data_IF_091141866376
#
_entry.id   IF_091141866376
#
_cell.length_a   1.000
_cell.length_b   1.000
_cell.length_c   1.000
_cell.angle_alpha   90.00
_cell.angle_beta   90.00
_cell.angle_gamma   90.00
#
_symmetry.space_group_name_H-M   'P 1'
#
loop_
_entity.id
_entity.type
_entity.pdbx_description
1 polymer ?
#
# COMPACT_ATOMS: atom_id res chain seq x y z
N UNK A 1 -7.35 23.83 7.10
CA UNK A 1 -8.01 22.94 5.89
C UNK A 1 -8.41 21.32 5.92
N UNK A 2 -9.36 20.73 5.64
CA UNK A 2 -9.76 19.37 6.40
C UNK A 2 -9.05 18.81 5.02
N UNK A 3 -8.25 17.81 4.99
CA UNK A 3 -7.78 16.62 4.45
C UNK A 3 -8.35 15.78 3.73
N UNK A 4 -9.12 15.44 2.90
CA UNK A 4 -9.75 14.18 2.49
C UNK A 4 -8.91 13.20 2.00
N UNK A 5 -8.55 11.85 2.43
CA UNK A 5 -7.92 10.53 1.67
C UNK A 5 -8.86 9.81 1.20
N UNK A 6 -8.77 9.16 0.06
CA UNK A 6 -9.41 7.94 -0.51
C UNK A 6 -8.22 7.06 -0.20
N UNK A 7 -8.68 5.85 1.05
CA UNK A 7 -8.10 4.63 0.54
C UNK A 7 -8.74 3.68 -0.32
N UNK A 8 -7.82 3.27 -1.58
CA UNK A 8 -8.53 2.59 -2.22
C UNK A 8 -7.68 1.13 -2.86
N UNK A 9 -8.57 0.24 -2.13
CA UNK A 9 -8.31 -1.23 -1.99
C UNK A 9 -8.64 -1.63 -3.09
N UNK A 10 -7.61 -2.34 -4.08
CA UNK A 10 -7.61 -2.65 -5.26
C UNK A 10 -8.19 -4.47 -5.63
N UNK A 11 -9.27 -5.02 -4.71
CA UNK A 11 -9.77 -5.97 -4.99
C UNK A 11 -10.99 -5.57 -4.92
N UNK A 12 -11.86 -6.78 -5.38
CA UNK A 12 -13.15 -7.04 -5.13
C UNK A 12 -14.05 -7.46 -4.11
N UNK A 13 -13.11 -7.86 -2.89
CA UNK A 13 -13.94 -8.54 -1.52
C UNK A 13 -14.51 -8.06 -0.77
N UNK A 14 -15.36 -7.50 -0.68
CA UNK A 14 -15.82 -7.36 0.35
C UNK A 14 -15.66 -7.44 1.92
N UNK A 15 -15.44 -6.33 2.73
CA UNK A 15 -15.26 -6.54 4.39
C UNK A 15 -13.62 -7.11 4.94
N UNK A 16 -12.53 -7.11 3.53
CA UNK A 16 -11.07 -7.30 3.73
C UNK A 16 -10.80 -5.98 4.43
N UNK A 17 -11.46 -4.34 3.97
CA UNK A 17 -11.06 -3.42 4.94
C UNK A 17 -12.41 -3.07 5.01
N UNK A 18 -12.49 -2.53 6.33
CA UNK A 18 -13.33 -1.50 6.77
C UNK A 18 -13.06 -0.23 7.71
N UNK A 19 -14.03 0.90 7.59
CA UNK A 19 -13.87 2.11 7.85
C UNK A 19 -13.55 2.40 9.30
N UNK A 20 -13.79 1.12 9.79
CA UNK A 20 -13.34 1.48 11.42
C UNK A 20 -12.11 1.36 11.46
N UNK A 21 -11.73 0.40 10.96
CA UNK A 21 -9.77 0.05 10.76
C UNK A 21 -9.45 1.29 10.66
N UNK A 22 -9.71 2.49 9.72
CA UNK A 22 -9.00 3.50 9.68
C UNK A 22 -9.43 4.72 10.48
N UNK A 23 -10.61 4.65 11.14
CA UNK A 23 -11.67 5.70 11.96
C UNK A 23 -10.33 6.29 13.27
N UNK A 24 -10.12 5.57 13.67
CA UNK A 24 -8.67 5.94 14.74
C UNK A 24 -7.69 6.85 14.14
N UNK A 25 -7.70 6.99 12.67
CA UNK A 25 -6.62 7.94 12.16
C UNK A 25 -7.66 9.52 11.80
N UNK A 26 -8.51 9.53 11.65
CA UNK A 26 -9.35 10.53 11.49
C UNK A 26 -9.30 11.36 12.94
N UNK A 27 -9.56 13.01 12.46
CA UNK A 27 -9.04 13.59 13.22
C UNK A 27 -9.83 15.14 12.81
N UNK A 28 -9.95 16.42 13.47
CA UNK A 28 -11.33 17.62 13.12
C UNK A 28 -10.75 18.47 11.41
N UNK A 29 -9.43 17.75 10.90
CA UNK A 29 -8.89 18.65 10.27
C UNK A 29 -7.96 17.39 9.06
N UNK A 30 -8.80 15.93 9.23
CA UNK A 30 -8.67 14.90 8.25
C UNK A 30 -9.73 13.53 8.70
N UNK A 31 -9.84 13.02 7.13
CA UNK A 31 -11.17 12.43 7.11
C UNK A 31 -10.35 11.44 6.05
N UNK A 32 -10.94 10.06 6.84
CA UNK A 32 -10.61 8.76 5.24
C UNK A 32 -11.65 8.25 4.84
N UNK A 33 -11.67 7.98 3.52
CA UNK A 33 -13.04 7.74 3.14
C UNK A 33 -12.23 6.47 2.60
N UNK A 34 -13.16 5.35 1.53
CA UNK A 34 -12.50 3.86 1.42
C UNK A 34 -13.66 3.35 0.05
N UNK A 35 -13.25 2.98 -0.97
CA UNK A 35 -13.44 1.99 -1.87
C UNK A 35 -12.42 0.85 -2.18
N UNK A 36 -13.51 -0.18 -2.89
CA UNK A 36 -13.01 -1.15 -3.20
C UNK A 36 -13.24 -1.20 -4.52
N UNK A 37 -12.53 -1.49 -5.80
CA UNK A 37 -12.72 -1.79 -7.48
C UNK A 37 -13.69 -2.90 -7.48
N UNK A 38 -14.76 -2.28 -8.86
CA UNK A 38 -15.14 -3.38 -9.15
C UNK A 38 -15.30 -4.37 -10.28
N UNK A 39 -14.30 -4.13 -10.71
CA UNK A 39 -13.45 -4.85 -11.92
C UNK A 39 -11.96 -5.31 -11.35
N UNK A 40 -11.88 -6.92 -11.33
CA UNK A 40 -10.40 -7.15 -10.72
C UNK A 40 -10.22 -8.52 -9.91
N UNK A 41 -9.26 -8.73 -9.70
CA UNK A 41 -9.29 -9.96 -8.71
C UNK A 41 -9.73 -10.09 -6.96
N UNK A 42 -10.22 -11.41 -6.35
CA UNK A 42 -10.56 -11.18 -5.46
C UNK A 42 -9.65 -10.62 -3.97
N UNK A 43 -8.36 -11.39 -4.38
CA UNK A 43 -7.43 -10.70 -3.49
C UNK A 43 -5.86 -10.70 -4.64
N UNK A 44 -5.17 -9.80 -4.09
CA UNK A 44 -3.66 -9.81 -5.29
C UNK A 44 -2.52 -10.82 -4.38
N UNK A 45 -2.19 -12.09 -4.84
CA UNK A 45 -1.39 -13.11 -4.56
C UNK A 45 -0.58 -13.49 -6.15
N UNK A 46 -0.83 -12.49 -6.96
CA UNK A 46 0.20 -12.94 -8.07
C UNK A 46 0.17 -11.53 -8.64
N UNK A 47 1.56 -11.28 -9.66
CA UNK A 47 1.29 -10.52 -10.53
C UNK A 47 0.21 -10.31 -11.67
N UNK A 48 -0.22 -11.30 -12.10
CA UNK A 48 -1.28 -11.70 -12.52
C UNK A 48 -2.47 -10.81 -12.30
N UNK A 49 -2.51 -11.06 -10.59
CA UNK A 49 -3.92 -10.18 -9.91
C UNK A 49 -3.76 -9.18 -9.73
N UNK A 50 -2.47 -8.34 -9.26
CA UNK A 50 -2.15 -7.15 -10.04
C UNK A 50 -2.26 -6.78 -10.84
N UNK A 51 -2.23 -7.23 -12.07
CA UNK A 51 -2.16 -6.44 -13.29
C UNK A 51 -3.68 -6.52 -13.67
N UNK A 52 -5.06 -7.60 -13.32
CA UNK A 52 -5.92 -7.41 -13.72
C UNK A 52 -6.68 -6.21 -12.69
N UNK A 53 -6.27 -5.94 -11.60
CA UNK A 53 -6.47 -4.58 -10.23
C UNK A 53 -6.50 -3.22 -11.00
N UNK A 54 -5.31 -2.87 -11.84
CA UNK A 54 -4.71 -1.57 -12.50
C UNK A 54 -5.85 -1.01 -12.93
N UNK A 55 -6.71 -1.30 -13.84
CA UNK A 55 -7.47 -0.55 -14.90
C UNK A 55 -8.81 0.41 -14.34
N UNK A 56 -9.17 -0.89 -12.94
CA UNK A 56 -10.43 0.22 -12.17
C UNK A 56 -9.68 0.67 -11.03
N UNK A 57 -8.52 0.72 -10.51
CA UNK A 57 -7.54 1.09 -9.88
C UNK A 57 -7.52 2.60 -9.93
N UNK A 58 -6.90 2.49 -11.33
CA UNK A 58 -6.86 3.98 -12.20
C UNK A 58 -8.19 4.69 -11.74
N UNK A 59 -9.48 4.15 -12.99
CA UNK A 59 -10.72 4.48 -12.40
C UNK A 59 -11.04 5.37 -11.48
N UNK A 60 -11.36 4.58 -10.11
CA UNK A 60 -11.32 4.82 -8.60
C UNK A 60 -10.90 6.15 -8.17
N UNK A 61 -8.98 6.38 -8.96
CA UNK A 61 -8.31 7.20 -8.41
C UNK A 61 -9.07 8.54 -9.20
N UNK A 62 -9.35 8.66 -10.74
CA UNK A 62 -9.87 9.48 -11.26
C UNK A 62 -11.34 9.87 -10.74
N UNK A 63 -12.30 9.09 -9.90
CA UNK A 63 -13.41 9.31 -9.35
C UNK A 63 -13.10 9.81 -8.20
N UNK A 64 -11.92 9.74 -7.02
CA UNK A 64 -11.75 10.15 -5.85
C UNK A 64 -11.43 11.43 -5.90
N UNK A 65 -10.63 11.94 -7.25
CA UNK A 65 -10.31 13.24 -6.89
C UNK A 65 -11.38 13.82 -7.58
N UNK A 66 -12.43 13.51 -8.40
CA UNK A 66 -13.48 14.22 -8.93
C UNK A 66 -14.84 14.76 -7.60
N UNK A 67 -15.07 13.34 -6.33
CA UNK A 67 -15.62 13.52 -5.41
C UNK A 67 -14.86 14.21 -4.83
N UNK A 68 -13.65 15.00 -4.77
CA UNK A 68 -12.90 15.82 -3.96
C UNK A 68 -11.69 15.41 -2.92
N UNK A 69 -11.58 14.25 -3.40
CA UNK A 69 -10.09 13.71 -2.18
C UNK A 69 -9.43 14.48 -2.37
N UNK A 70 -8.42 15.09 -1.39
CA UNK A 70 -6.79 15.99 -1.78
C UNK A 70 -5.92 14.66 -1.53
N UNK A 71 -5.67 13.41 -1.34
CA UNK A 71 -4.88 12.47 -1.54
C UNK A 71 -5.83 11.32 -1.69
N UNK A 72 -4.86 10.17 -2.35
CA UNK A 72 -5.78 8.58 -2.60
C UNK A 72 -3.88 7.72 -1.89
N UNK A 73 -4.41 6.73 -0.94
CA UNK A 73 -3.56 5.48 -0.94
C UNK A 73 -4.36 4.31 -1.73
N UNK A 74 -3.16 3.71 -2.40
CA UNK A 74 -3.56 2.16 -3.50
C UNK A 74 -3.21 1.14 -1.88
N UNK A 75 -4.31 0.49 -1.19
CA UNK A 75 -4.08 -0.13 0.12
C UNK A 75 -3.78 -1.50 -0.27
N UNK A 76 -2.82 -1.92 -1.22
CA UNK A 76 -1.73 -2.85 -1.02
C UNK A 76 -0.60 -2.33 -1.23
N UNK A 77 0.18 -3.56 -0.65
CA UNK A 77 2.04 -3.72 -0.58
C UNK A 77 2.96 -4.07 -1.97
N UNK A 78 1.80 -4.20 -3.06
CA UNK A 78 2.39 -4.24 -4.87
C UNK A 78 2.19 -3.11 -5.62
N UNK A 79 1.58 -1.61 -4.82
CA UNK A 79 1.90 -0.22 -5.11
C UNK A 79 0.83 -0.41 -6.20
N UNK A 80 -0.28 -1.46 -6.82
CA UNK A 80 -0.96 -2.16 -7.89
C UNK A 80 -1.13 -0.37 -9.10
N UNK A 81 -0.86 -0.15 -9.90
CA UNK A 81 -1.07 0.76 -10.75
C UNK A 81 -0.59 2.41 -10.40
N UNK A 82 0.10 2.44 -9.50
CA UNK A 82 0.87 3.77 -8.14
C UNK A 82 1.36 4.86 -9.40
N UNK A 83 2.08 4.67 -10.61
CA UNK A 83 2.65 5.49 -11.37
C UNK A 83 1.08 5.74 -12.78
N UNK A 84 0.77 4.73 -12.90
CA UNK A 84 -0.80 5.24 -13.73
C UNK A 84 -1.66 6.17 -13.10
N UNK A 85 -1.81 5.76 -11.81
CA UNK A 85 -2.82 7.11 -11.18
C UNK A 85 -2.41 8.05 -10.88
N UNK A 86 -0.92 8.22 -10.73
CA UNK A 86 -0.24 9.89 -10.53
C UNK A 86 -0.27 10.16 -12.00
N UNK A 87 -0.26 9.52 -13.04
CA UNK A 87 -0.64 10.84 -14.89
C UNK A 87 -1.73 11.35 -14.62
N UNK A 88 -3.02 10.61 -14.16
CA UNK A 88 -4.35 10.74 -14.49
C UNK A 88 -5.19 11.39 -13.39
N UNK A 89 -4.39 11.84 -12.01
CA UNK A 89 -4.79 12.90 -11.36
C UNK A 89 -4.07 13.76 -10.93
N UNK A 90 -4.42 14.91 -9.77
CA UNK A 90 -3.20 16.26 -10.11
C UNK A 90 -2.95 16.01 -8.46
N UNK A 91 -3.90 15.23 -7.68
CA UNK A 91 -3.60 15.42 -6.38
C UNK A 91 -2.73 14.19 -6.03
N UNK A 92 -1.98 14.32 -4.47
CA UNK A 92 -0.79 13.24 -4.37
C UNK A 92 -1.35 11.44 -4.05
N UNK A 93 -0.75 10.77 -4.85
CA UNK A 93 -1.13 9.25 -4.84
C UNK A 93 0.11 8.68 -4.18
N UNK A 94 -0.21 7.74 -3.16
CA UNK A 94 0.86 7.59 -2.39
C UNK A 94 0.63 5.73 -2.43
N UNK A 95 1.59 4.59 -2.71
CA UNK A 95 2.05 3.52 -2.68
C UNK A 95 2.39 3.49 -1.29
N UNK A 96 1.77 2.35 -0.26
CA UNK A 96 2.28 1.93 1.02
C UNK A 96 3.53 1.47 0.59
N UNK A 97 3.75 0.64 -0.06
CA UNK A 97 5.08 0.22 0.17
C UNK A 97 6.20 0.97 -0.40
N UNK A 98 6.20 1.78 -1.32
CA UNK A 98 6.75 2.75 -1.62
C UNK A 98 7.19 3.55 -0.25
N UNK A 99 6.49 4.21 0.17
CA UNK A 99 6.26 4.73 1.46
C UNK A 99 6.65 4.42 2.64
N UNK A 100 6.70 2.59 2.85
CA UNK A 100 7.27 1.89 3.73
C UNK A 100 8.58 2.26 3.71
N UNK A 101 9.17 1.62 2.66
CA UNK A 101 10.57 1.61 2.07
C UNK A 101 11.34 2.78 2.24
N UNK A 102 10.73 3.78 2.00
CA UNK A 102 11.48 4.76 2.29
C UNK A 102 12.22 5.42 3.13
N UNK A 103 10.72 5.57 4.64
CA UNK A 103 10.89 5.64 5.43
C UNK A 103 11.58 4.98 6.20
N UNK A 104 11.78 3.11 5.88
CA UNK A 104 12.67 2.12 6.72
C UNK A 104 14.15 2.86 6.32
N UNK A 105 14.57 3.10 5.15
CA UNK A 105 15.59 3.88 4.98
C UNK A 105 16.35 4.85 5.96
N UNK A 106 15.29 5.43 6.39
CA UNK A 106 15.84 6.19 7.05
C UNK A 106 16.20 5.92 9.45
N UNK A 107 14.76 5.34 8.98
CA UNK A 107 15.28 4.52 10.66
C UNK A 107 15.92 3.31 10.96
N UNK A 108 16.76 2.97 9.49
CA UNK A 108 17.76 1.94 9.64
C UNK A 108 18.64 1.46 8.71
N UNK A 109 19.20 0.90 8.22
CA UNK A 109 19.99 0.91 7.27
C UNK A 109 19.53 -0.75 6.79
N UNK A 110 18.83 -1.80 7.26
CA UNK A 110 18.60 -3.34 6.57
C UNK A 110 16.63 -3.15 7.26
N UNK A 111 16.21 -3.28 5.96
CA UNK A 111 14.83 -4.01 6.53
C UNK A 111 14.26 -5.13 5.90
N UNK A 112 13.74 -5.71 6.59
CA UNK A 112 12.77 -6.87 6.07
C UNK A 112 11.19 -6.43 5.92
N UNK A 113 11.07 -7.89 4.81
CA UNK A 113 9.45 -7.64 4.76
C UNK A 113 9.29 -8.81 5.45
N UNK A 114 7.95 -8.72 6.65
CA UNK A 114 7.05 -9.83 6.80
C UNK A 114 6.05 -9.76 6.43
N UNK A 115 5.47 -11.15 5.35
CA UNK A 115 4.21 -10.66 4.75
C UNK A 115 3.42 -12.20 4.38
N UNK A 116 2.41 -11.86 3.82
CA UNK A 116 1.73 -12.85 3.90
C UNK A 116 2.06 -14.47 2.90
N UNK A 117 2.39 -14.33 2.24
CA UNK A 117 2.81 -15.69 1.19
C UNK A 117 3.95 -16.10 0.65
N UNK A 118 4.99 -16.84 0.37
CA UNK A 118 6.22 -16.97 0.09
C UNK A 118 6.46 -16.33 -1.79
N UNK A 119 5.38 -17.25 -2.12
CA UNK A 119 5.15 -16.90 -3.60
C UNK A 119 5.57 -15.00 -3.98
N UNK A 120 5.21 -14.49 -3.20
CA UNK A 120 5.19 -12.50 -3.33
C UNK A 120 6.67 -12.11 -3.63
N UNK A 121 7.81 -12.90 -2.92
CA UNK A 121 8.86 -12.85 -2.83
C UNK A 121 9.77 -12.20 -4.24
N UNK A 122 9.30 -12.70 -5.44
CA UNK A 122 10.12 -12.22 -6.42
C UNK A 122 9.21 -10.83 -7.27
N UNK A 123 8.18 -10.71 -6.88
CA UNK A 123 7.23 -9.38 -6.73
C UNK A 123 7.78 -8.60 -5.67
N UNK A 124 8.06 -8.60 -4.38
CA UNK A 124 8.56 -7.43 -3.88
C UNK A 124 10.01 -7.17 -3.90
N UNK A 125 10.39 -8.22 -4.51
CA UNK A 125 12.31 -7.90 -4.48
C UNK A 125 11.92 -7.01 -5.97
N UNK A 126 11.43 -7.09 -6.99
CA UNK A 126 11.02 -6.07 -8.15
C UNK A 126 10.77 -4.84 -7.82
N UNK A 127 10.11 -4.74 -6.35
CA UNK A 127 9.40 -3.31 -6.25
C UNK A 127 10.63 -2.75 -5.71
N UNK A 128 11.24 -3.45 -4.35
CA UNK A 128 12.36 -2.67 -3.88
C UNK A 128 13.67 -2.32 -4.69
N UNK A 129 13.96 -2.90 -6.01
CA UNK A 129 14.70 -2.43 -6.95
C UNK A 129 14.00 -1.26 -7.84
N UNK A 130 13.14 -1.61 -8.08
CA UNK A 130 12.37 0.33 -8.92
C UNK A 130 12.28 1.08 -8.23
N UNK A 131 12.59 0.79 -6.75
CA UNK A 131 12.33 2.04 -5.66
C UNK A 131 13.69 2.99 -5.22
N UNK A 132 15.02 1.71 -5.93
CA UNK A 132 16.23 2.38 -5.60
C UNK A 132 16.71 1.68 -4.18
N UNK A 133 16.32 0.59 -3.76
CA UNK A 133 16.35 0.32 -2.07
C UNK A 133 17.34 -0.96 -2.13
N UNK A 134 17.36 -1.42 -3.12
CA UNK A 134 17.93 -3.24 -3.00
C UNK A 134 19.11 -3.13 -1.95
N UNK A 135 20.32 -2.03 -1.85
CA UNK A 135 21.66 -2.37 -0.68
C UNK A 135 20.53 -1.93 0.74
N UNK A 136 19.07 -1.87 0.42
CA UNK A 136 18.53 -1.54 2.34
C UNK A 136 17.89 -2.81 2.77
N UNK A 137 18.04 -4.04 1.62
CA UNK A 137 16.91 -5.28 1.67
C UNK A 137 17.67 -5.80 2.23
N UNK A 138 17.34 -6.76 3.39
CA UNK A 138 18.18 -7.58 3.95
C UNK A 138 17.22 -8.94 3.84
N UNK A 139 15.97 -9.33 3.96
CA UNK A 139 15.73 -10.51 3.64
C UNK A 139 13.54 -10.11 3.54
N UNK A 140 13.46 -11.24 3.10
CA UNK A 140 11.76 -11.68 2.74
C UNK A 140 11.23 -12.69 3.75
N UNK A 141 10.01 -12.63 4.99
CA UNK A 141 9.44 -14.14 5.35
C UNK A 141 8.28 -14.01 5.39
N UNK A 142 7.93 -15.06 4.87
CA UNK A 142 6.10 -14.97 4.93
C UNK A 142 5.63 -15.58 6.19
N UNK A 143 4.42 -15.79 6.41
CA UNK A 143 3.79 -16.60 8.06
C UNK A 143 2.95 -17.45 6.81
N UNK A 144 2.91 -17.60 5.41
CA UNK A 144 2.12 -18.67 4.81
C UNK A 144 0.73 -18.64 5.02
N UNK A 145 -0.04 -17.34 5.15
CA UNK A 145 -1.68 -17.50 5.53
C UNK A 145 -1.83 -16.46 4.30
N UNK A 146 -2.82 -17.09 3.21
CA UNK A 146 -3.73 -16.37 2.15
C UNK A 146 -4.01 -15.46 2.76
N UNK A 147 -4.43 -14.45 1.81
CA UNK A 147 -4.82 -12.69 2.25
C UNK A 147 -6.40 -12.91 2.49
N UNK A 148 -7.32 -13.59 2.22
CA UNK A 148 -8.49 -13.71 2.83
C UNK A 148 -8.58 -13.97 4.09
N UNK A 149 -7.58 -15.01 4.33
CA UNK A 149 -7.52 -15.95 5.83
C UNK A 149 -6.99 -15.27 7.10
N UNK A 150 -6.48 -13.79 6.70
CA UNK A 150 -5.47 -13.11 7.61
C UNK A 150 -7.13 -12.90 8.70
N UNK A 151 -8.22 -12.43 8.41
CA UNK A 151 -8.98 -12.06 9.81
C UNK A 151 -9.33 -13.60 10.57
N UNK A 152 -9.37 -14.79 10.02
CA UNK A 152 -9.87 -15.86 10.92
C UNK A 152 -8.93 -15.89 12.41
N UNK A 153 -8.01 -15.44 12.32
CA UNK A 153 -7.56 -16.20 13.99
C UNK A 153 -6.72 -14.60 14.04
N UNK A 154 -6.42 -13.39 14.92
CA UNK A 154 -5.62 -12.44 14.87
C UNK A 154 -4.19 -12.87 15.95
N UNK A 155 -4.98 -13.73 16.67
CA UNK A 155 -3.77 -13.85 17.93
C UNK A 155 -3.05 -15.21 17.18
N UNK A 156 -3.50 -15.81 16.57
CA UNK A 156 -2.45 -16.73 15.36
C UNK A 156 -1.14 -16.21 14.37
N UNK A 157 -2.29 -15.44 14.07
CA UNK A 157 -1.74 -14.33 12.95
C UNK A 157 -0.36 -13.57 13.46
N UNK A 158 -0.99 -13.01 14.92
CA UNK A 158 0.26 -11.88 15.60
C UNK A 158 1.47 -12.91 15.92
N UNK A 159 1.25 -14.04 16.70
CA UNK A 159 1.99 -14.41 16.68
C UNK A 159 3.26 -15.36 15.52
N UNK A 160 2.32 -15.63 14.72
CA UNK A 160 3.20 -15.97 13.78
C UNK A 160 3.71 -14.61 12.60
N UNK A 161 3.58 -13.99 12.74
CA UNK A 161 4.14 -12.69 12.31
C UNK A 161 5.19 -12.08 13.47
N UNK A 162 5.42 -12.09 14.66
CA UNK A 162 6.17 -11.84 15.47
C UNK A 162 7.68 -12.97 15.58
N UNK A 163 7.27 -13.90 15.28
CA UNK A 163 8.12 -15.04 15.01
C UNK A 163 8.95 -14.97 13.70
N UNK A 164 8.43 -14.63 12.68
CA UNK A 164 9.08 -13.88 11.74
C UNK A 164 10.16 -12.94 11.72
N UNK A 165 9.04 -12.20 12.44
CA UNK A 165 9.96 -10.37 12.70
C UNK A 165 11.18 -11.14 13.22
N UNK A 166 10.98 -11.54 14.51
CA UNK A 166 12.20 -11.94 15.49
C UNK A 166 13.70 -12.62 14.75
N UNK A 167 13.02 -13.62 13.75
CA UNK A 167 13.62 -14.35 12.84
C UNK A 167 14.92 -13.31 11.42
N UNK A 168 13.87 -12.69 11.31
CA UNK A 168 14.31 -11.67 10.30
C UNK A 168 15.43 -10.66 10.79
N UNK A 169 15.21 -10.32 12.48
CA UNK A 169 16.34 -9.62 13.48
C UNK A 169 17.81 -10.63 13.51
N UNK A 170 17.26 -11.87 13.96
CA UNK A 170 18.56 -12.74 14.37
C UNK A 170 19.66 -13.41 13.62
N UNK A 171 18.14 -13.58 12.46
CA UNK A 171 19.03 -14.24 11.26
C UNK A 171 19.39 -13.81 10.39
N UNK A 172 18.87 -12.37 9.68
CA UNK A 172 19.27 -12.11 8.61
C UNK A 172 19.58 -10.55 8.70
N UNK A 173 19.82 -10.31 9.83
CA UNK A 173 20.28 -9.06 10.62
C UNK A 173 19.63 -7.86 10.31
N UNK A 174 18.04 -7.74 10.08
CA UNK A 174 17.54 -6.93 9.56
C UNK A 174 17.22 -5.90 11.36
N UNK A 175 17.31 -4.43 10.81
CA UNK A 175 17.16 -3.42 11.81
C UNK A 175 16.05 -2.97 11.59
N UNK A 176 15.39 -2.66 10.60
CA UNK A 176 13.42 -2.42 10.49
C UNK A 176 12.89 -3.66 9.83
N UNK A 177 11.54 -3.77 10.62
CA UNK A 177 10.84 -4.71 9.64
C UNK A 177 9.32 -4.04 9.20
N UNK A 178 9.45 -3.91 7.89
CA UNK A 178 7.94 -3.77 6.94
C UNK A 178 7.16 -5.06 6.78
N UNK A 179 5.70 -4.60 7.22
CA UNK A 179 4.61 -5.48 6.66
C UNK A 179 4.37 -5.69 5.51
N UNK A 180 4.18 -6.68 5.16
CA UNK A 180 4.25 -6.71 3.58
C UNK A 180 3.00 -7.28 3.01
N UNK A 181 1.94 -6.56 3.70
CA UNK A 181 0.47 -6.57 3.87
C UNK A 181 -0.11 -5.88 4.54
N UNK A 182 -0.88 -5.15 3.72
CA UNK A 182 -1.94 -3.89 4.15
C UNK A 182 -2.71 -4.54 4.94
N UNK A 183 -3.10 -6.02 4.66
CA UNK A 183 -4.20 -6.73 5.93
C UNK A 183 -3.91 -6.71 7.07
N UNK A 184 -2.93 -6.74 7.70
CA UNK A 184 -2.19 -6.56 8.46
C UNK A 184 -2.16 -4.87 9.61
N UNK A 185 -2.97 -4.34 9.07
CA UNK A 185 -3.30 -3.31 10.23
C UNK A 185 -3.31 -3.44 11.23
N UNK A 186 -2.85 -2.69 11.96
CA UNK A 186 -2.83 -3.00 13.48
C UNK A 186 -2.12 -3.92 14.17
N UNK A 187 -1.32 -5.14 13.51
CA UNK A 187 -0.41 -6.01 13.93
C UNK A 187 0.82 -5.47 14.45
N UNK A 188 1.35 -4.10 14.32
CA UNK A 188 2.47 -3.67 14.18
C UNK A 188 3.01 -3.68 15.84
N UNK A 189 2.05 -3.55 16.60
CA UNK A 189 2.14 -3.39 17.71
C UNK A 189 2.41 -4.52 18.93
N UNK A 190 1.64 -5.65 18.81
CA UNK A 190 1.72 -6.69 18.91
C UNK A 190 3.62 -7.63 18.41
N UNK A 191 3.86 -7.19 17.39
CA UNK A 191 5.02 -7.37 16.70
C UNK A 191 6.13 -6.93 17.59
N UNK A 192 6.03 -5.61 17.36
CA UNK A 192 7.03 -4.95 18.96
C UNK A 192 6.91 -5.34 20.28
N UNK A 193 6.07 -5.59 20.39
CA UNK A 193 6.38 -6.16 21.91
C UNK A 193 7.04 -7.65 22.17
N UNK A 194 6.33 -8.62 20.98
CA UNK A 194 7.22 -9.43 20.50
C UNK A 194 8.65 -9.64 20.55
N UNK A 195 8.92 -8.48 19.85
CA UNK A 195 10.56 -8.32 19.51
C UNK A 195 11.09 -7.44 21.16
N UNK A 196 10.47 -6.64 21.66
CA UNK A 196 10.71 -6.04 22.89
C UNK A 196 10.88 -7.48 24.08
N UNK A 197 10.04 -8.78 23.97
CA UNK A 197 10.41 -9.46 25.12
C UNK A 197 11.61 -10.33 24.83
N UNK A 198 11.76 -10.57 23.58
CA UNK A 198 13.57 -10.77 23.47
C UNK A 198 14.35 -9.98 23.21
N UNK A 199 14.73 -8.57 23.93
CA UNK A 199 15.50 -7.16 23.80
C UNK A 199 16.00 -7.05 22.57
N UNK A 200 14.86 -7.24 21.48
CA UNK A 200 15.20 -6.45 20.48
C UNK A 200 14.23 -5.36 20.13
N UNK A 201 14.97 -3.97 20.43
CA UNK A 201 14.53 -2.84 19.95
C UNK A 201 14.46 -1.98 18.72
N UNK A 202 13.54 -2.69 17.53
CA UNK A 202 13.55 -2.58 16.20
C UNK A 202 12.22 -2.05 15.80
N UNK A 203 12.40 -1.19 14.87
CA UNK A 203 10.94 -0.08 14.66
C UNK A 203 9.77 -1.51 13.65
N UNK A 204 8.70 -1.20 13.72
CA UNK A 204 7.88 -2.34 13.06
C UNK A 204 6.80 -0.85 12.36
N UNK A 205 7.08 -1.38 11.02
CA UNK A 205 6.07 -0.19 10.22
C UNK A 205 5.24 -0.81 9.48
N UNK A 206 3.69 -0.11 10.12
CA UNK A 206 2.60 -0.71 9.50
C UNK A 206 2.26 0.43 8.55
N UNK A 207 2.03 0.13 6.80
CA UNK A 207 2.12 0.79 5.87
C UNK A 207 1.01 1.74 6.10
N UNK A 208 -0.24 1.17 6.13
CA UNK A 208 -1.41 2.16 6.22
C UNK A 208 -1.10 3.83 7.16
N UNK A 209 -1.27 3.15 8.42
CA UNK A 209 -1.48 4.59 9.22
C UNK A 209 -0.06 5.58 8.48
N UNK A 210 1.07 4.58 8.31
CA UNK A 210 1.98 5.45 8.09
C UNK A 210 1.81 6.51 6.51
N UNK A 211 1.31 5.88 5.50
CA UNK A 211 1.07 6.24 4.47
C UNK A 211 0.10 7.21 4.58
N UNK A 212 -1.34 7.41 5.62
CA UNK A 212 -1.54 8.43 6.03
C UNK A 212 -1.20 9.48 6.19
N UNK A 213 -0.69 9.31 7.33
CA UNK A 213 0.28 10.26 7.86
C UNK A 213 1.27 11.27 7.03
N UNK A 214 1.84 10.15 6.04
CA UNK A 214 2.54 11.26 4.75
C UNK A 214 1.78 11.77 3.83
N UNK A 215 0.78 11.22 3.30
CA UNK A 215 -0.82 11.81 2.54
C UNK A 215 -0.96 13.28 3.43
N UNK A 216 -0.93 13.41 4.16
CA UNK A 216 -1.94 14.46 4.73
C UNK A 216 -0.76 15.05 4.99
N UNK A 217 0.46 15.31 5.31
CA UNK A 217 1.56 16.16 5.27
C UNK A 217 1.73 16.30 3.88
N UNK A 218 1.56 15.99 2.49
CA UNK A 218 2.08 16.04 1.57
C UNK A 218 0.95 17.41 1.27
N UNK A 219 -0.41 16.84 1.47
CA UNK A 219 -1.48 17.94 1.25
C UNK A 219 -0.99 19.41 2.48
N UNK A 220 -0.75 19.16 3.50
CA UNK A 220 -1.16 20.61 4.50
C UNK A 220 0.49 21.25 4.00
N UNK A 221 0.89 20.75 2.52
CA UNK A 221 2.49 21.41 2.64
C UNK A 221 2.36 21.87 1.14
N UNK A 222 1.11 21.74 0.39
CA UNK A 222 0.92 21.96 -0.88
C UNK A 222 1.88 20.73 -1.90
N UNK A 223 2.42 20.03 -1.64
CA UNK A 223 3.31 19.18 -2.52
C UNK A 223 2.12 18.03 -3.33
N UNK A 224 2.75 18.05 -4.58
CA UNK A 224 2.04 16.81 -5.17
C UNK A 224 2.80 16.06 -6.42
N UNK A 225 2.91 15.44 -7.05
CA UNK A 225 3.69 14.54 -8.34
C UNK A 225 4.20 15.38 -9.13
N UNK A 226 5.58 15.65 -9.91
CA UNK A 226 5.72 16.42 -11.10
C UNK A 226 4.96 15.98 -12.27
N UNK A 227 4.19 17.01 -12.64
CA UNK A 227 3.70 16.47 -14.07
C UNK A 227 4.72 16.25 -15.35
N UNK A 228 5.83 16.79 -15.11
CA UNK A 228 7.00 16.67 -15.85
C UNK A 228 7.82 14.84 -16.06
N UNK A 229 7.36 14.49 -14.62
CA UNK A 229 7.38 12.93 -14.66
C UNK A 229 5.73 12.09 -14.73
N UNK A 230 5.17 12.69 -14.39
CA UNK A 230 3.75 12.02 -14.67
C UNK A 230 2.69 12.86 -15.81
N UNK A 231 3.14 13.41 -16.91
CA UNK A 231 2.38 13.96 -17.45
C UNK A 231 1.10 13.16 -17.67
N UNK A 232 -0.05 13.95 -18.40
CA UNK A 232 -1.01 13.48 -18.38
C UNK A 232 -1.21 12.28 -20.00
N UNK A 233 -1.85 11.01 -19.59
CA UNK A 233 -2.02 10.62 -20.84
C UNK A 233 -2.78 11.02 -22.04
N UNK A 234 -1.99 10.77 -23.31
CA UNK A 234 -2.73 11.60 -24.60
C UNK A 234 -4.14 11.11 -24.82
N UNK A 235 -4.94 12.18 -25.50
CA UNK A 235 -6.48 11.12 -26.44
C UNK A 235 -5.73 10.25 -27.09
N UNK A 236 -6.65 9.29 -26.95
CA UNK A 236 -6.23 8.05 -28.28
C UNK A 236 -7.54 6.74 -27.91
N UNK A 237 -7.89 6.25 -29.38
CA UNK A 237 -8.42 4.70 -29.15
C UNK A 237 -8.14 4.20 -28.26
N UNK A 238 -9.46 3.51 -27.15
CA UNK A 238 -8.97 2.93 -26.30
C UNK A 238 -10.45 1.90 -26.26
N UNK A 239 -9.99 0.21 -26.21
CA UNK A 239 -11.19 -0.47 -26.60
C UNK A 239 -11.37 -1.28 -24.88
N UNK A 240 -12.48 -1.89 -24.54
CA UNK A 240 -12.37 -2.78 -23.61
C UNK A 240 -12.43 -1.57 -22.13
N UNK A 241 -12.15 -0.08 -21.98
CA UNK A 241 -12.41 0.48 -20.86
C UNK A 241 -12.63 1.81 -20.94
N UNK A 242 -13.80 2.37 -19.85
CA UNK A 242 -13.93 3.32 -19.82
C UNK A 242 -13.03 4.52 -19.24
N UNK A 243 -12.56 4.95 -20.20
CA UNK A 243 -11.47 6.18 -19.72
C UNK A 243 -12.09 7.48 -21.02
N UNK A 244 -13.20 7.82 -20.51
CA UNK A 244 -13.84 9.04 -21.50
C UNK A 244 -12.77 10.25 -21.92
N UNK A 245 -12.18 10.82 -20.46
CA UNK A 245 -11.25 11.48 -20.47
C UNK A 245 -9.83 11.41 -21.24
N UNK A 246 -9.44 10.61 -21.78
CA UNK A 246 -8.42 10.04 -22.51
C UNK A 246 -8.82 9.52 -23.75
N UNK A 247 -10.06 9.06 -24.01
CA UNK A 247 -10.71 8.63 -25.49
C UNK A 247 -10.51 9.89 -26.50
N UNK A 248 -10.66 9.64 -27.93
CA UNK A 248 -10.72 10.41 -28.52
C UNK A 248 -12.28 10.02 -28.98
N UNK A 249 -12.62 11.78 -29.16
CA UNK A 249 -14.09 11.84 -29.54
C UNK A 249 -14.65 11.08 -30.53
N UNK A 250 -13.85 10.12 -30.59
CA UNK A 250 -14.59 9.21 -31.78
C UNK A 250 -16.08 8.69 -31.31
N UNK A 251 -16.92 8.38 -32.09
CA UNK A 251 -18.11 7.74 -32.10
C UNK A 251 -18.24 6.31 -31.73
N UNK A 252 -18.31 6.22 -30.10
CA UNK A 252 -19.08 4.29 -30.02
C UNK A 252 -19.54 3.86 -31.03
#
# INVERSE_FOLDING_TARGET
>A
MNTRIELITPIITEGVRSLAEVQPFERADLTVTHSLIVQGPASIESEFDEALSVPDTVRKAIDAERRGANAIIIDCMGDPGLHACREVVTIPVLGPCQTALHTAGTLGHAFAFVTVLDRLRSMLAKLVASYGLSDNYACFRAVDIPVLDISHNLTSLNAALAREAIAAVKQDHADVIVLGCTGFLGCAGAIRQGLLAQGLDVPVIDPIPLAIHVADALVKTGLSHSKLTYPPPRRKAVAGYRFPEFADGGKA
#
